data_IF_020079752168
#
_entry.id   IF_020079752168
#
_cell.length_a   1.000
_cell.length_b   1.000
_cell.length_c   1.000
_cell.angle_alpha   90.00
_cell.angle_beta   90.00
_cell.angle_gamma   90.00
#
_symmetry.space_group_name_H-M   'P 1'
#
loop_
_entity.id
_entity.type
_entity.pdbx_description
1 polymer ?
#
# COMPACT_ATOMS: atom_id res chain seq x y z
N UNK A 1 12.47 -11.00 -17.18
CA UNK A 1 11.31 -9.98 -16.43
C UNK A 1 10.65 -10.83 -16.15
N UNK A 2 9.56 -10.81 -15.15
CA UNK A 2 8.58 -11.42 -14.07
C UNK A 2 6.94 -10.31 -15.07
N UNK A 3 6.24 -11.20 -15.56
CA UNK A 3 4.88 -10.80 -16.16
C UNK A 3 3.93 -11.29 -15.13
N UNK A 4 3.50 -9.89 -14.68
CA UNK A 4 2.10 -9.85 -13.66
C UNK A 4 0.90 -10.39 -14.46
N UNK A 5 -0.18 -10.47 -13.93
CA UNK A 5 -1.80 -10.71 -14.33
C UNK A 5 -2.26 -10.44 -15.37
N UNK A 6 -1.72 -9.08 -15.55
CA UNK A 6 -2.40 -8.55 -16.61
C UNK A 6 -1.52 -8.71 -17.76
N UNK A 7 -0.28 -9.44 -17.82
CA UNK A 7 0.45 -9.60 -18.78
C UNK A 7 1.53 -8.12 -18.96
N UNK A 8 1.78 -7.68 -17.82
CA UNK A 8 2.97 -6.17 -17.96
C UNK A 8 4.32 -6.99 -17.24
N UNK A 9 5.25 -6.82 -18.12
CA UNK A 9 6.70 -6.93 -17.80
C UNK A 9 7.25 -6.17 -16.80
N UNK A 10 8.12 -6.64 -15.46
CA UNK A 10 8.80 -6.06 -15.06
C UNK A 10 10.04 -6.90 -14.89
N UNK A 11 11.41 -5.83 -14.73
CA UNK A 11 12.65 -5.92 -15.03
C UNK A 11 13.17 -6.90 -13.58
N UNK A 12 14.07 -7.97 -13.60
CA UNK A 12 14.39 -8.50 -12.63
C UNK A 12 15.40 -8.06 -11.27
N UNK A 13 16.07 -6.46 -12.21
CA UNK A 13 16.77 -5.85 -11.69
C UNK A 13 16.02 -5.42 -10.19
N UNK A 14 14.82 -4.33 -10.32
CA UNK A 14 13.87 -4.26 -9.42
C UNK A 14 13.19 -5.09 -8.16
N UNK A 15 14.06 -6.02 -8.22
CA UNK A 15 13.76 -7.17 -7.40
C UNK A 15 14.78 -7.63 -6.63
N UNK A 16 15.94 -7.48 -7.06
CA UNK A 16 17.55 -7.81 -6.39
C UNK A 16 17.55 -8.13 -5.28
N UNK A 17 17.61 -8.77 -4.27
CA UNK A 17 17.94 -8.63 -2.84
C UNK A 17 16.44 -8.57 -2.14
N UNK A 18 15.64 -8.49 -2.56
CA UNK A 18 13.83 -8.73 -2.17
C UNK A 18 13.56 -10.05 -2.14
N UNK A 19 12.84 -10.18 -0.97
CA UNK A 19 12.41 -11.33 -0.77
C UNK A 19 10.75 -11.70 -1.17
N UNK A 20 10.97 -13.16 -1.87
CA UNK A 20 9.99 -13.48 -3.12
C UNK A 20 9.54 -15.37 -2.82
N UNK A 21 8.76 -15.85 -3.33
CA UNK A 21 8.73 -17.40 -2.94
C UNK A 21 8.12 -17.66 -4.28
N UNK A 22 8.79 -18.76 -4.55
CA UNK A 22 8.40 -19.67 -5.28
C UNK A 22 7.92 -20.59 -5.62
N UNK A 23 6.85 -21.00 -6.30
CA UNK A 23 5.79 -22.12 -6.27
C UNK A 23 6.69 -23.55 -6.96
N UNK A 24 7.26 -24.67 -6.41
CA UNK A 24 7.83 -25.62 -6.48
C UNK A 24 7.57 -26.67 -5.87
N UNK A 25 7.05 -28.12 -6.51
CA UNK A 25 6.96 -29.24 -5.56
C UNK A 25 5.84 -29.21 -4.67
N UNK A 26 4.89 -28.32 -5.90
CA UNK A 26 3.30 -28.04 -5.25
C UNK A 26 3.57 -27.10 -3.54
N UNK A 27 4.76 -26.37 -3.58
CA UNK A 27 4.13 -25.86 -2.15
C UNK A 27 5.14 -24.45 -2.50
N UNK A 28 4.86 -22.99 -1.99
CA UNK A 28 5.88 -21.72 -2.01
C UNK A 28 7.46 -22.41 -1.40
N UNK A 29 8.03 -21.50 -1.86
CA UNK A 29 9.45 -21.73 -1.07
C UNK A 29 10.13 -20.52 -0.74
N UNK A 30 10.29 -20.16 -0.18
CA UNK A 30 10.81 -18.67 0.40
C UNK A 30 11.76 -18.02 0.13
N UNK A 31 12.35 -17.51 -0.43
CA UNK A 31 14.08 -16.73 -0.36
C UNK A 31 14.13 -15.72 -0.65
N UNK A 32 15.25 -14.99 -1.28
CA UNK A 32 15.92 -13.95 -1.98
C UNK A 32 16.98 -13.95 -3.08
N UNK A 33 16.06 -13.03 -4.24
CA UNK A 33 16.80 -13.00 -5.37
C UNK A 33 17.90 -12.55 -5.70
N UNK A 34 18.59 -13.76 -5.16
CA UNK A 34 20.12 -12.78 -5.24
C UNK A 34 21.26 -13.03 -6.51
N UNK A 35 20.46 -12.89 -7.64
CA UNK A 35 21.00 -12.72 -8.84
C UNK A 35 19.58 -12.37 -10.09
N UNK A 36 20.12 -12.13 -10.96
CA UNK A 36 19.15 -11.98 -12.30
C UNK A 36 18.40 -13.67 -12.87
N UNK A 37 18.40 -14.61 -11.81
CA UNK A 37 18.15 -15.85 -12.40
C UNK A 37 18.18 -16.96 -11.19
N UNK A 38 18.32 -16.37 -9.90
CA UNK A 38 18.89 -17.49 -8.83
C UNK A 38 17.98 -17.09 -7.86
N UNK A 39 17.48 -18.01 -6.81
CA UNK A 39 16.56 -17.46 -5.56
C UNK A 39 17.53 -18.47 -4.70
N UNK A 40 18.27 -17.80 -3.54
CA UNK A 40 18.63 -18.18 -2.43
C UNK A 40 17.53 -18.43 -1.43
N UNK A 41 17.82 -19.44 -1.04
CA UNK A 41 16.99 -20.08 0.43
C UNK A 41 18.13 -20.33 1.65
N UNK A 42 17.44 -21.13 2.41
CA UNK A 42 18.05 -20.98 3.86
C UNK A 42 19.31 -21.87 3.67
N UNK A 43 19.17 -23.02 3.08
CA UNK A 43 20.43 -23.93 2.97
C UNK A 43 20.79 -24.04 1.81
N UNK A 44 19.90 -23.56 0.24
CA UNK A 44 20.25 -23.94 -1.14
C UNK A 44 20.16 -22.99 -2.41
N UNK A 45 20.14 -22.96 -3.52
CA UNK A 45 19.83 -21.72 -4.29
C UNK A 45 19.15 -22.59 -5.24
N UNK A 46 18.31 -21.50 -5.77
CA UNK A 46 17.16 -22.28 -6.68
C UNK A 46 17.49 -21.62 -8.26
N UNK A 47 17.71 -21.86 -8.92
CA UNK A 47 17.71 -21.24 -10.87
C UNK A 47 16.06 -21.02 -10.85
N UNK A 48 15.81 -20.38 -10.92
CA UNK A 48 14.71 -19.75 -11.70
C UNK A 48 14.11 -19.99 -13.55
N UNK A 49 13.43 -20.95 -13.51
CA UNK A 49 12.87 -21.40 -14.99
C UNK A 49 12.13 -20.64 -15.72
N UNK A 50 11.75 -20.55 -16.96
CA UNK A 50 10.98 -19.93 -17.73
C UNK A 50 9.78 -20.09 -17.54
N UNK A 51 8.58 -19.42 -17.22
CA UNK A 51 6.78 -19.05 -16.78
C UNK A 51 7.10 -19.78 -15.22
N UNK A 52 7.99 -19.50 -14.79
CA UNK A 52 7.83 -20.18 -13.34
C UNK A 52 6.87 -19.14 -12.61
N UNK A 53 6.03 -19.93 -11.44
CA UNK A 53 5.48 -18.99 -10.77
C UNK A 53 6.27 -18.32 -9.24
N UNK A 54 5.87 -16.93 -9.38
CA UNK A 54 6.89 -16.61 -8.35
C UNK A 54 5.69 -15.39 -7.36
N UNK A 55 5.90 -15.03 -5.97
CA UNK A 55 4.86 -14.12 -5.71
C UNK A 55 6.03 -13.02 -4.84
N UNK A 56 5.47 -12.04 -4.76
CA UNK A 56 6.66 -11.09 -4.14
C UNK A 56 5.36 -10.62 -2.97
N UNK A 57 5.85 -10.16 -2.06
CA UNK A 57 5.16 -9.15 -0.63
C UNK A 57 5.41 -8.06 -1.42
N UNK A 58 4.04 -7.06 -1.18
CA UNK A 58 4.26 -5.89 -1.50
C UNK A 58 4.72 -4.72 0.02
N UNK A 59 5.44 -4.03 -0.53
CA UNK A 59 5.12 -3.26 0.93
C UNK A 59 4.51 -2.44 0.69
N UNK A 60 4.09 -1.91 1.76
CA UNK A 60 3.34 -0.36 1.90
C UNK A 60 4.44 0.89 1.68
N UNK A 61 3.87 1.88 0.73
CA UNK A 61 4.25 3.27 0.67
C UNK A 61 4.56 3.66 1.80
N UNK A 62 5.51 4.31 2.50
CA UNK A 62 6.36 4.53 3.72
C UNK A 62 4.84 5.96 4.35
N UNK A 63 4.59 6.46 3.11
CA UNK A 63 4.24 8.19 4.15
C UNK A 63 2.74 7.35 4.58
N UNK A 64 2.06 6.22 3.62
CA UNK A 64 1.19 5.50 4.16
C UNK A 64 0.80 5.06 5.42
N UNK A 65 1.85 4.16 5.05
CA UNK A 65 2.14 3.09 6.38
C UNK A 65 1.93 4.13 7.65
N UNK A 66 2.59 5.08 7.71
CA UNK A 66 3.10 6.00 8.95
C UNK A 66 1.15 6.53 8.98
N UNK A 67 0.37 7.05 8.15
CA UNK A 67 -0.95 7.17 8.36
C UNK A 67 -1.99 6.15 9.09
N UNK A 68 -1.55 5.21 8.63
CA UNK A 68 -2.46 3.98 8.73
C UNK A 68 -2.11 4.07 10.80
N UNK A 69 -0.91 4.05 10.71
CA UNK A 69 -0.19 3.73 12.14
C UNK A 69 -1.05 5.04 13.20
N UNK A 70 -1.08 6.29 13.02
CA UNK A 70 -1.73 7.51 13.26
C UNK A 70 -3.23 7.75 13.35
N UNK A 71 -3.84 6.90 12.40
CA UNK A 71 -5.28 6.89 12.34
C UNK A 71 -5.80 6.26 13.83
N UNK A 72 -6.96 6.49 14.59
CA UNK A 72 -7.67 5.85 15.62
C UNK A 72 -8.58 4.76 14.65
N UNK A 73 -8.95 3.94 15.55
CA UNK A 73 -9.25 2.68 14.59
C UNK A 73 -10.81 3.07 14.42
N UNK A 74 -11.61 3.69 14.47
CA UNK A 74 -13.00 4.12 13.87
C UNK A 74 -12.33 4.65 12.49
N UNK A 75 -11.64 5.43 12.28
CA UNK A 75 -11.10 6.10 10.84
C UNK A 75 -10.71 5.49 10.31
N UNK A 76 -9.09 4.22 10.25
CA UNK A 76 -8.62 3.32 10.26
C UNK A 76 -9.92 2.36 9.14
N UNK A 77 -10.71 1.99 10.48
CA UNK A 77 -11.67 0.71 9.78
C UNK A 77 -12.55 1.65 8.80
N UNK A 78 -13.38 2.68 8.81
CA UNK A 78 -13.77 3.52 7.87
C UNK A 78 -13.05 3.66 6.35
N UNK A 79 -11.31 3.52 6.61
CA UNK A 79 -11.18 4.23 5.36
C UNK A 79 -10.90 3.14 4.80
N UNK A 80 -10.37 1.88 5.37
CA UNK A 80 -10.18 0.81 4.45
C UNK A 80 -11.34 -0.10 4.16
N UNK A 81 -12.35 -0.10 4.61
CA UNK A 81 -14.07 -0.49 3.90
C UNK A 81 -14.18 0.45 2.94
N UNK A 82 -13.80 1.61 2.95
CA UNK A 82 -14.18 2.88 1.88
C UNK A 82 -13.12 2.45 0.81
N UNK A 83 -12.10 2.11 1.10
CA UNK A 83 -11.02 1.91 -0.03
C UNK A 83 -11.17 0.76 -1.06
N UNK A 84 -11.55 -0.95 0.27
CA UNK A 84 -11.68 -2.03 -0.47
C UNK A 84 -13.54 -1.90 -1.09
N UNK A 85 -14.17 -1.14 -1.09
CA UNK A 85 -15.26 -1.27 -1.57
C UNK A 85 -15.31 -0.23 -2.88
N UNK A 86 -14.21 0.52 -3.74
CA UNK A 86 -13.90 0.75 -4.74
C UNK A 86 -12.90 -0.26 -5.42
N UNK A 87 -12.23 -1.32 -4.70
CA UNK A 87 -11.79 -2.35 -5.56
C UNK A 87 -10.44 -1.78 -5.51
N UNK A 88 -9.83 -1.02 -4.29
CA UNK A 88 -8.09 -1.03 -3.97
C UNK A 88 -7.89 -1.43 -2.90
N UNK A 89 -6.69 -1.96 -2.68
CA UNK A 89 -5.96 -2.36 -1.45
C UNK A 89 -4.94 -1.09 -1.31
N UNK A 90 -4.94 -1.63 0.30
CA UNK A 90 -3.66 -0.45 0.60
C UNK A 90 -2.44 -0.49 -0.12
N UNK A 91 -2.30 -2.01 -0.56
CA UNK A 91 -0.94 -1.79 -1.19
C UNK A 91 -0.99 -1.75 -2.86
N UNK A 92 -1.73 -0.86 -3.57
CA UNK A 92 -2.47 -0.22 -4.27
C UNK A 92 -1.72 1.12 -4.35
N UNK A 93 -1.01 1.93 -3.28
CA UNK A 93 -0.63 2.84 -3.35
C UNK A 93 0.50 2.87 -4.02
N UNK A 94 0.56 4.40 -4.98
CA UNK A 94 1.73 4.60 -5.54
C UNK A 94 2.04 6.02 -5.48
N UNK A 95 1.75 6.52 -4.45
CA UNK A 95 1.73 8.69 -3.78
C UNK A 95 1.67 8.53 -3.12
N UNK A 96 2.38 8.81 -1.96
CA UNK A 96 1.40 9.50 -0.23
C UNK A 96 2.33 10.92 0.09
N UNK A 97 1.86 11.79 0.52
CA UNK A 97 2.05 12.66 0.90
C UNK A 97 1.51 12.88 2.51
N UNK A 98 1.92 12.83 3.36
CA UNK A 98 2.06 12.39 5.10
C UNK A 98 2.48 13.83 6.03
N UNK A 99 1.84 15.23 6.08
CA UNK A 99 1.91 16.02 6.29
C UNK A 99 1.72 15.74 8.49
N UNK A 100 0.77 14.92 8.88
CA UNK A 100 0.46 14.30 10.16
C UNK A 100 2.10 14.13 10.66
N UNK A 101 2.58 13.03 9.92
CA UNK A 101 4.04 12.76 10.68
C UNK A 101 4.77 13.88 11.50
N UNK A 102 5.02 15.40 10.72
CA UNK A 102 5.55 16.37 10.86
C UNK A 102 4.98 16.96 12.31
N UNK A 103 3.42 16.86 12.38
CA UNK A 103 2.79 17.82 13.27
C UNK A 103 2.16 17.27 14.15
N UNK A 104 2.08 15.61 14.86
CA UNK A 104 1.64 15.12 15.28
C UNK A 104 1.75 14.95 16.56
N UNK A 105 3.29 15.66 16.97
CA UNK A 105 3.37 16.26 18.63
C UNK A 105 2.81 17.63 19.20
N UNK A 106 1.90 18.19 18.18
CA UNK A 106 1.68 20.07 18.35
C UNK A 106 0.61 19.54 18.72
N UNK A 107 0.05 20.30 19.46
CA UNK A 107 -1.39 20.08 20.32
C UNK A 107 -2.76 20.67 19.81
N UNK A 108 -2.48 21.18 18.51
CA UNK A 108 -3.42 21.85 17.92
C UNK A 108 -3.20 21.67 16.19
N UNK A 109 -3.05 20.91 15.67
CA UNK A 109 -2.69 20.46 14.43
C UNK A 109 -4.16 20.38 13.12
N UNK A 110 -3.56 20.85 12.14
CA UNK A 110 -4.60 20.97 11.20
C UNK A 110 -3.83 20.71 9.90
N UNK A 111 -4.23 20.09 8.62
CA UNK A 111 -3.77 19.72 7.27
C UNK A 111 -4.60 18.93 6.46
N UNK A 112 -3.77 18.62 5.63
CA UNK A 112 -4.12 17.71 4.13
C UNK A 112 -3.22 16.79 3.71
N UNK A 113 -3.10 15.42 3.97
CA UNK A 113 -2.81 14.36 3.40
C UNK A 113 -2.71 13.70 2.06
N UNK A 114 -2.35 13.70 1.32
CA UNK A 114 -2.76 13.34 0.22
C UNK A 114 -2.29 11.64 -0.76
N UNK A 115 -2.80 10.89 -1.38
CA UNK A 115 -2.61 9.61 -1.04
C UNK A 115 -3.36 8.68 -2.59
N UNK A 116 -2.47 8.40 -3.70
CA UNK A 116 -3.09 7.88 -5.33
C UNK A 116 -2.42 6.78 -4.92
N UNK A 117 -4.22 5.85 -5.60
CA UNK A 117 -3.99 4.70 -5.74
C UNK A 117 -4.39 3.91 -6.81
N UNK A 118 -3.35 3.14 -7.64
CA UNK A 118 -3.44 2.10 -8.58
C UNK A 118 -3.63 1.27 -8.88
N UNK A 119 -4.79 0.60 -9.12
CA UNK A 119 -4.93 -1.20 -9.43
C UNK A 119 -5.00 -1.93 -10.48
N UNK A 120 -4.54 -1.24 -11.77
CA UNK A 120 -4.15 -1.47 -12.40
C UNK A 120 -5.59 -1.08 -13.70
N UNK A 121 -6.37 -1.32 -13.01
CA UNK A 121 -7.57 -1.18 -13.98
C UNK A 121 -8.18 0.49 -14.40
N UNK A 122 -8.28 1.24 -12.62
CA UNK A 122 -8.59 2.43 -12.46
C UNK A 122 -7.75 2.99 -11.48
N UNK A 123 -7.60 4.50 -11.01
CA UNK A 123 -6.84 5.24 -10.12
C UNK A 123 -7.84 6.11 -8.98
N UNK A 124 -7.60 6.01 -7.93
CA UNK A 124 -8.23 7.05 -7.25
C UNK A 124 -7.54 7.78 -6.13
N UNK A 125 -7.73 9.27 -5.91
CA UNK A 125 -6.59 9.99 -5.74
C UNK A 125 -7.47 10.07 -4.11
N UNK A 126 -6.56 10.13 -2.91
CA UNK A 126 -7.69 10.41 -1.50
C UNK A 126 -6.92 11.42 -0.82
N UNK A 127 -7.82 12.26 -0.49
CA UNK A 127 -7.30 13.03 0.50
C UNK A 127 -7.99 12.85 1.95
N UNK A 128 -6.83 12.99 2.82
CA UNK A 128 -7.29 13.17 4.31
C UNK A 128 -7.12 14.61 4.89
N UNK A 129 -8.33 15.28 4.77
CA UNK A 129 -8.32 16.34 5.46
C UNK A 129 -8.37 16.30 7.23
N UNK A 130 -7.45 16.79 8.05
CA UNK A 130 -7.42 16.53 9.29
C UNK A 130 -7.28 17.48 10.30
N UNK A 131 -8.25 17.75 11.44
CA UNK A 131 -8.35 18.61 12.23
C UNK A 131 -8.32 18.24 13.62
N UNK A 132 -7.01 17.95 14.39
CA UNK A 132 -6.84 17.47 16.12
C UNK A 132 -6.31 18.92 16.90
N UNK A 133 -7.53 18.83 17.54
CA UNK A 133 -7.96 19.87 18.85
C UNK A 133 -8.27 19.45 19.92
N UNK A 134 -9.32 19.71 20.36
CA UNK A 134 -10.12 19.13 21.62
C UNK A 134 -10.68 17.84 21.34
N UNK A 135 -11.00 17.52 19.77
CA UNK A 135 -11.55 16.23 18.87
C UNK A 135 -10.68 15.98 17.94
N UNK A 136 -10.88 14.83 17.36
CA UNK A 136 -9.88 14.20 16.15
C UNK A 136 -10.73 14.29 15.17
N UNK A 137 -10.86 15.27 14.24
CA UNK A 137 -11.94 15.24 13.35
C UNK A 137 -11.07 14.62 11.58
N UNK A 138 -11.44 13.54 11.27
CA UNK A 138 -10.95 13.16 9.95
C UNK A 138 -12.14 12.86 9.12
N UNK A 139 -11.41 13.87 7.68
CA UNK A 139 -12.50 13.54 6.32
C UNK A 139 -11.39 12.77 5.24
N UNK A 140 -12.18 12.05 4.65
CA UNK A 140 -11.70 11.10 3.49
C UNK A 140 -12.35 11.86 1.90
N UNK A 141 -11.84 12.15 1.44
CA UNK A 141 -12.49 12.32 0.04
C UNK A 141 -11.44 11.53 -0.76
N UNK A 142 -12.42 10.37 -1.17
CA UNK A 142 -12.04 9.51 -2.54
C UNK A 142 -12.69 9.89 -3.84
N UNK A 143 -12.00 10.06 -5.02
CA UNK A 143 -11.97 10.22 -6.23
C UNK A 143 -11.44 9.39 -7.05
N UNK A 144 -12.26 8.31 -7.94
CA UNK A 144 -12.18 7.79 -9.26
C UNK A 144 -11.58 8.84 -10.26
N UNK A 145 -10.85 7.87 -11.52
CA UNK A 145 -11.01 8.45 -12.72
C UNK A 145 -11.87 8.68 -13.48
N UNK A 146 -13.15 7.59 -12.70
CA UNK A 146 -13.68 7.35 -13.73
C UNK A 146 -15.39 8.57 -12.87
N UNK A 147 -14.97 9.69 -11.97
CA UNK A 147 -15.76 10.83 -12.11
C UNK A 147 -16.65 10.14 -10.72
N UNK A 148 -16.32 9.41 -9.71
CA UNK A 148 -16.93 8.42 -8.83
C UNK A 148 -16.25 9.19 -7.49
N UNK A 149 -16.85 9.40 -6.91
CA UNK A 149 -16.88 10.48 -5.64
C UNK A 149 -17.21 9.85 -4.28
N UNK A 150 -16.07 9.75 -3.46
CA UNK A 150 -16.84 9.22 -2.02
C UNK A 150 -16.20 10.28 -0.90
N UNK A 151 -17.21 10.72 0.13
CA UNK A 151 -16.60 11.33 1.06
C UNK A 151 -17.03 10.62 2.79
N UNK A 152 -16.50 10.49 3.72
CA UNK A 152 -16.52 9.97 4.96
C UNK A 152 -15.81 10.98 5.94
N UNK A 153 -16.64 11.12 7.18
CA UNK A 153 -16.33 12.22 7.93
C UNK A 153 -16.28 11.22 9.44
N UNK A 154 -14.87 11.44 9.99
CA UNK A 154 -15.56 11.00 11.76
C UNK A 154 -14.72 11.95 12.45
N UNK A 155 -15.94 12.18 13.78
CA UNK A 155 -15.62 13.15 14.55
C UNK A 155 -15.00 12.53 16.11
N UNK A 156 -14.64 12.26 16.26
CA UNK A 156 -14.08 11.62 17.92
C UNK A 156 -14.01 12.11 19.11
N UNK A 157 -14.21 12.55 20.25
CA UNK A 157 -13.35 12.89 20.83
C UNK A 157 -11.85 12.63 21.73
N UNK A 158 -11.09 13.39 21.56
CA UNK A 158 -9.80 12.78 22.46
C UNK A 158 -9.86 12.72 23.57
N UNK A 159 -9.25 11.73 24.19
CA UNK A 159 -9.17 10.53 25.21
C UNK A 159 -8.04 11.43 26.23
#
# INVERSE_FOLDING_TARGET
FFNDENDEAYPLEDYLQREMEVFRGSRWRKGFLSDLGTITLRKENLTLLHQEKVRIKKSLQYSFEHLLEDLNDDSFFQFIMTLNSLNFSVYDCIYGYNQLTFLRDKKNCSGVNFFVFDNGQCVCSVQHHFVYSTKEHDRFEFTQNTGKRIVIEKLNPIS
#
